data_IF_921854094048
#
_entry.id   IF_921854094048
#
_cell.length_a   1.000
_cell.length_b   1.000
_cell.length_c   1.000
_cell.angle_alpha   90.00
_cell.angle_beta   90.00
_cell.angle_gamma   90.00
#
_symmetry.space_group_name_H-M   'P 1'
#
loop_
_entity.id
_entity.type
_entity.pdbx_description
1 polymer ?
#
# COMPACT_ATOMS: atom_id res chain seq x y z
N UNK A 1 23.13 15.61 16.85
CA UNK A 1 23.17 16.23 15.85
C UNK A 1 21.96 17.19 14.41
N UNK A 2 22.39 17.77 13.64
CA UNK A 2 21.33 17.81 12.68
C UNK A 2 21.55 16.70 11.56
N UNK A 3 22.27 16.05 11.31
CA UNK A 3 22.33 15.48 10.33
C UNK A 3 21.34 13.63 10.88
N UNK A 4 21.74 13.37 12.32
CA UNK A 4 20.71 12.13 12.86
C UNK A 4 19.78 12.82 13.43
N UNK A 5 19.47 13.50 13.72
CA UNK A 5 18.12 14.09 13.64
C UNK A 5 17.25 14.08 12.55
N UNK A 6 17.95 14.45 11.39
CA UNK A 6 17.36 14.30 9.73
C UNK A 6 16.94 13.04 9.67
N UNK A 7 17.99 11.95 9.89
CA UNK A 7 18.11 10.64 9.47
C UNK A 7 16.89 10.01 10.48
N UNK A 8 16.36 10.07 12.04
CA UNK A 8 15.76 9.31 12.50
C UNK A 8 14.09 10.17 12.10
N UNK A 9 14.17 11.49 11.49
CA UNK A 9 12.85 12.43 11.47
C UNK A 9 12.42 12.03 10.04
N UNK A 10 13.21 11.51 9.13
CA UNK A 10 12.92 10.57 7.79
C UNK A 10 12.36 9.28 8.02
N UNK A 11 13.09 8.03 9.21
CA UNK A 11 12.20 6.88 9.68
C UNK A 11 11.34 7.27 9.93
N UNK A 12 10.44 8.06 10.60
CA UNK A 12 9.37 8.70 11.58
C UNK A 12 8.14 8.61 10.19
N UNK A 13 9.18 9.49 9.13
CA UNK A 13 7.73 9.87 8.02
C UNK A 13 7.51 9.26 7.46
N UNK A 14 8.80 8.21 6.88
CA UNK A 14 8.25 6.67 6.23
C UNK A 14 7.54 5.69 6.88
N UNK A 15 7.83 5.33 8.06
CA UNK A 15 6.89 4.30 8.64
C UNK A 15 5.59 5.21 8.82
N UNK A 16 5.15 6.02 9.39
CA UNK A 16 4.28 6.80 9.43
C UNK A 16 3.13 7.75 8.47
N UNK A 17 3.77 7.29 7.05
CA UNK A 17 3.74 8.56 6.15
C UNK A 17 2.89 9.40 6.18
N UNK A 18 4.17 10.14 7.01
CA UNK A 18 3.80 11.59 7.70
C UNK A 18 2.73 11.79 8.37
N UNK A 19 2.48 11.07 9.51
CA UNK A 19 1.26 10.83 10.68
C UNK A 19 0.08 10.48 10.16
N UNK A 20 0.66 9.83 8.88
CA UNK A 20 -1.00 9.38 8.75
C UNK A 20 -1.25 8.16 8.46
N UNK A 21 -0.53 7.23 8.60
CA UNK A 21 -1.33 5.57 8.86
C UNK A 21 -1.49 5.44 10.32
N UNK A 22 -2.70 4.38 10.31
CA UNK A 22 -2.72 4.11 11.56
C UNK A 22 -1.57 3.20 12.64
N UNK A 23 -0.44 3.00 11.96
CA UNK A 23 0.95 2.50 12.68
C UNK A 23 1.41 4.19 13.70
N UNK A 24 1.33 5.57 13.68
CA UNK A 24 1.31 6.70 14.02
C UNK A 24 0.87 6.49 15.44
N UNK A 25 1.50 6.90 15.95
CA UNK A 25 1.28 7.03 17.82
C UNK A 25 1.55 8.53 17.94
N UNK A 26 0.95 8.90 18.98
CA UNK A 26 1.01 10.80 19.71
C UNK A 26 2.44 10.79 19.45
N UNK A 27 3.22 9.89 20.67
CA UNK A 27 5.43 9.72 20.50
C UNK A 27 5.59 10.23 19.34
N UNK A 28 5.24 9.11 18.14
CA UNK A 28 5.74 9.35 16.96
C UNK A 28 6.25 10.69 16.42
N UNK A 29 4.50 11.38 16.25
CA UNK A 29 3.95 12.62 15.83
C UNK A 29 5.22 13.86 17.11
N UNK A 30 5.23 13.74 18.02
CA UNK A 30 5.99 14.44 19.05
C UNK A 30 7.36 14.47 18.71
N UNK A 31 8.02 13.23 18.22
CA UNK A 31 9.17 12.89 18.10
C UNK A 31 9.22 13.22 16.68
N UNK A 32 8.89 13.45 15.85
CA UNK A 32 8.75 13.76 14.45
C UNK A 32 9.09 15.04 14.35
N UNK A 33 8.70 15.98 14.80
CA UNK A 33 7.87 17.21 14.92
C UNK A 33 9.34 17.86 15.72
N UNK A 34 10.14 17.27 16.78
CA UNK A 34 11.05 17.64 17.48
C UNK A 34 12.41 17.48 16.68
N UNK A 35 12.17 16.00 15.98
CA UNK A 35 13.61 16.26 15.26
C UNK A 35 13.75 17.09 14.44
N UNK A 36 12.58 17.27 13.20
CA UNK A 36 12.38 17.82 12.60
C UNK A 36 13.57 19.60 13.01
N UNK A 37 12.67 19.93 14.38
CA UNK A 37 13.09 21.43 14.14
C UNK A 37 14.85 20.92 14.48
N UNK A 38 15.42 20.06 15.15
CA UNK A 38 16.46 20.35 15.20
C UNK A 38 17.28 20.11 14.29
N UNK A 39 16.93 19.15 13.36
CA UNK A 39 17.52 19.44 12.07
C UNK A 39 17.57 20.65 11.20
N UNK A 40 15.96 21.21 11.28
CA UNK A 40 16.26 22.69 10.86
C UNK A 40 15.16 22.56 9.20
N UNK A 41 14.39 21.15 9.22
CA UNK A 41 13.69 21.09 8.02
C UNK A 41 12.42 21.33 8.32
N UNK A 42 11.51 21.76 6.96
CA UNK A 42 10.09 21.40 6.96
C UNK A 42 9.91 20.46 6.96
N UNK A 43 8.95 19.86 7.49
CA UNK A 43 8.80 18.67 7.80
C UNK A 43 8.04 18.39 6.56
N UNK A 44 7.12 18.99 6.21
CA UNK A 44 5.96 18.88 5.23
C UNK A 44 6.59 18.68 3.69
N UNK A 45 7.36 19.62 3.39
CA UNK A 45 8.28 19.99 2.11
C UNK A 45 8.92 18.66 2.01
N UNK A 46 9.48 18.39 3.33
CA UNK A 46 10.58 17.09 3.19
C UNK A 46 10.47 15.69 2.53
N UNK A 47 8.99 15.53 3.65
CA UNK A 47 8.37 14.78 3.35
C UNK A 47 7.41 14.05 1.92
N UNK A 48 7.67 15.20 1.08
CA UNK A 48 7.14 15.52 -0.54
C UNK A 48 7.88 14.71 -0.59
N UNK A 49 9.13 15.84 -0.72
CA UNK A 49 10.37 15.49 -1.70
C UNK A 49 10.97 14.07 -1.22
N UNK A 50 10.94 13.75 0.13
CA UNK A 50 11.45 12.10 0.32
C UNK A 50 10.43 11.05 -0.54
N UNK A 51 9.04 11.69 -0.28
CA UNK A 51 8.44 10.45 -1.05
C UNK A 51 8.38 10.16 -2.70
N UNK A 52 8.82 11.42 -2.99
CA UNK A 52 8.84 12.03 -4.46
C UNK A 52 9.89 11.03 -4.95
N UNK A 53 11.14 11.01 -4.55
CA UNK A 53 11.93 10.33 -4.33
C UNK A 53 12.03 8.56 -4.57
N UNK A 54 11.77 8.44 -3.19
CA UNK A 54 11.23 6.78 -2.97
C UNK A 54 10.09 6.35 -3.90
N UNK A 55 8.96 6.86 -4.24
CA UNK A 55 8.10 6.64 -5.42
C UNK A 55 8.49 6.76 -6.70
N UNK A 56 9.96 6.74 -7.17
CA UNK A 56 10.26 7.12 -8.64
C UNK A 56 9.91 5.29 -9.20
N UNK A 57 8.90 5.30 -9.91
CA UNK A 57 9.03 3.66 -10.79
C UNK A 57 9.08 3.79 -12.03
N UNK A 58 9.57 4.98 -12.37
CA UNK A 58 10.36 5.27 -14.14
C UNK A 58 11.56 4.61 -14.09
N UNK A 59 11.71 3.52 -14.84
CA UNK A 59 12.39 2.53 -15.61
C UNK A 59 12.61 1.22 -14.78
N UNK A 60 11.54 1.21 -14.05
CA UNK A 60 11.45 -0.03 -12.79
C UNK A 60 10.75 -1.29 -13.70
N UNK A 61 11.31 -2.33 -13.57
CA UNK A 61 10.15 -3.43 -14.34
C UNK A 61 8.79 -3.94 -13.68
N UNK A 62 7.73 -4.35 -14.14
CA UNK A 62 6.49 -4.70 -13.40
C UNK A 62 7.15 -6.01 -12.22
N UNK A 63 8.08 -6.57 -12.36
CA UNK A 63 8.27 -7.67 -10.96
C UNK A 63 9.44 -6.66 -9.76
N UNK A 64 9.94 -5.47 -10.67
CA UNK A 64 10.70 -4.96 -9.03
C UNK A 64 9.84 -4.04 -8.48
N UNK A 65 8.59 -3.49 -9.29
CA UNK A 65 7.69 -2.57 -8.33
C UNK A 65 7.03 -3.61 -7.91
N UNK A 66 6.70 -5.15 -7.88
CA UNK A 66 5.60 -5.70 -7.29
C UNK A 66 6.20 -6.51 -6.26
N UNK A 67 7.49 -6.89 -6.68
CA UNK A 67 8.44 -7.10 -5.34
C UNK A 67 9.18 -6.67 -4.36
N UNK A 68 8.91 -4.86 -4.53
CA UNK A 68 9.17 -3.92 -3.75
C UNK A 68 9.26 -4.24 -1.90
N UNK A 69 7.80 -4.65 -1.72
CA UNK A 69 7.19 -4.43 -0.67
C UNK A 69 5.69 -5.80 -0.82
N UNK A 70 6.63 -6.97 -0.96
CA UNK A 70 5.40 -8.35 -1.13
C UNK A 70 5.43 -9.08 -0.07
N UNK A 71 4.52 -9.58 0.93
CA UNK A 71 4.36 -10.79 1.72
C UNK A 71 3.40 -11.54 1.50
N UNK A 72 3.42 -12.91 1.77
CA UNK A 72 2.80 -14.21 1.59
C UNK A 72 2.36 -14.63 2.65
N UNK A 73 0.97 -14.86 3.03
CA UNK A 73 0.51 -15.44 4.32
C UNK A 73 -0.33 -16.84 4.04
N UNK A 74 -0.86 -17.49 5.45
CA UNK A 74 -1.20 -18.61 5.01
C UNK A 74 -2.54 -18.92 6.26
N UNK A 75 -3.61 -19.19 6.19
CA UNK A 75 -4.93 -19.20 7.12
C UNK A 75 -5.47 -20.35 7.10
N UNK A 76 -5.37 -21.48 7.92
CA UNK A 76 -5.93 -22.79 7.72
C UNK A 76 -5.80 -23.14 6.32
N UNK A 77 -6.06 -23.75 4.84
CA UNK A 77 -5.57 -24.16 3.72
C UNK A 77 -5.03 -22.79 2.94
N UNK A 78 -5.82 -22.07 3.00
CA UNK A 78 -5.70 -20.57 1.79
C UNK A 78 -4.27 -20.35 2.06
N UNK A 79 -3.81 -19.60 0.53
CA UNK A 79 -2.48 -19.23 0.89
C UNK A 79 -3.14 -17.85 -0.26
N UNK A 80 -2.56 -16.68 0.16
CA UNK A 80 -3.05 -15.37 0.03
C UNK A 80 -1.23 -14.30 -0.06
N UNK A 81 -1.09 -13.56 -1.08
CA UNK A 81 -0.49 -12.32 -1.19
C UNK A 81 -0.97 -11.06 -1.07
N UNK A 82 0.13 -10.25 -0.52
CA UNK A 82 0.15 -8.84 -0.70
C UNK A 82 1.10 -8.34 -1.23
N UNK A 83 1.05 -7.00 -2.12
CA UNK A 83 1.88 -6.42 -2.56
C UNK A 83 1.19 -4.94 -2.33
N UNK A 84 2.18 -4.23 -1.99
CA UNK A 84 1.96 -2.65 -1.94
C UNK A 84 3.02 -1.72 -2.64
N UNK A 85 2.41 -0.71 -2.88
CA UNK A 85 3.21 0.21 -3.07
C UNK A 85 2.75 1.67 -2.82
N UNK A 86 3.39 2.52 -2.56
CA UNK A 86 3.11 4.18 -2.72
C UNK A 86 3.45 5.06 -2.85
N UNK A 87 2.72 6.15 -3.84
CA UNK A 87 2.81 7.16 -4.26
C UNK A 87 1.88 8.57 -4.10
N UNK A 88 2.54 9.64 -4.02
CA UNK A 88 1.87 10.91 -4.23
C UNK A 88 1.12 11.64 -5.18
N UNK A 89 1.71 10.49 -6.54
CA UNK A 89 1.37 10.80 -7.79
C UNK A 89 0.03 9.91 -8.48
N UNK A 90 -1.02 10.16 -8.31
CA UNK A 90 -2.65 9.76 -8.88
C UNK A 90 -2.32 9.14 -10.18
N UNK A 91 -1.56 10.09 -11.38
CA UNK A 91 -1.49 9.76 -12.52
C UNK A 91 -0.52 8.65 -12.44
N UNK A 92 0.81 8.47 -11.49
CA UNK A 92 1.48 7.24 -11.99
C UNK A 92 1.11 5.78 -11.33
N UNK A 93 0.07 6.19 -10.37
CA UNK A 93 -0.55 5.17 -9.56
C UNK A 93 -1.70 4.46 -10.73
N UNK A 94 -2.65 5.40 -11.55
CA UNK A 94 -3.57 5.07 -12.25
C UNK A 94 -3.18 4.19 -13.54
N UNK A 95 -1.82 4.99 -13.90
CA UNK A 95 -1.03 4.05 -14.97
C UNK A 95 -0.82 2.60 -14.87
N UNK A 96 -0.25 2.47 -13.51
CA UNK A 96 -0.19 0.94 -13.02
C UNK A 96 -0.99 0.35 -12.91
N UNK A 97 -2.12 0.80 -12.80
CA UNK A 97 -3.66 0.07 -12.77
C UNK A 97 -3.77 -1.19 -13.59
N UNK A 98 -3.60 -1.21 -14.68
CA UNK A 98 -3.29 -1.97 -15.85
C UNK A 98 -2.38 -2.84 -15.88
N UNK A 99 -1.27 -2.71 -15.96
CA UNK A 99 0.22 -3.22 -15.67
C UNK A 99 0.32 -3.86 -14.48
N UNK A 100 -0.44 -3.77 -13.59
CA UNK A 100 0.21 -4.19 -12.24
C UNK A 100 -1.31 -5.62 -12.20
N UNK A 101 -2.51 -5.38 -12.56
CA UNK A 101 -3.40 -5.95 -12.90
C UNK A 101 -3.35 -7.47 -13.46
N UNK A 102 -2.42 -7.29 -14.31
CA UNK A 102 -1.92 -8.38 -15.57
C UNK A 102 -0.82 -8.76 -15.03
N UNK A 103 0.51 -8.36 -14.03
CA UNK A 103 1.27 -8.92 -13.48
C UNK A 103 0.94 -9.55 -12.36
N UNK A 104 0.01 -9.24 -11.54
CA UNK A 104 -0.35 -9.93 -10.48
C UNK A 104 -1.05 -11.01 -10.64
N UNK A 105 -2.13 -11.05 -11.80
CA UNK A 105 -2.82 -12.40 -11.84
C UNK A 105 -1.74 -13.50 -12.80
N UNK A 106 -0.85 -13.17 -13.51
CA UNK A 106 0.56 -13.89 -13.81
C UNK A 106 1.28 -14.80 -12.62
N UNK A 107 1.84 -13.58 -11.26
CA UNK A 107 2.66 -14.12 -10.00
C UNK A 107 1.33 -14.76 -9.47
N UNK A 108 0.42 -14.84 -9.76
CA UNK A 108 -0.42 -15.74 -8.74
C UNK A 108 -0.49 -17.39 -9.06
N UNK A 109 -0.70 -16.93 -10.10
CA UNK A 109 -0.86 -18.58 -11.51
C UNK A 109 0.29 -19.18 -11.06
N UNK A 110 1.76 -18.30 -11.40
CA UNK A 110 2.89 -19.24 -11.41
C UNK A 110 3.42 -19.78 -10.08
N UNK A 111 2.97 -19.04 -8.57
CA UNK A 111 3.05 -19.19 -7.33
C UNK A 111 1.97 -19.94 -6.74
N UNK A 112 0.96 -20.54 -7.51
CA UNK A 112 0.13 -21.41 -6.92
C UNK A 112 -0.64 -20.92 -5.50
N UNK A 113 -0.99 -19.04 -5.71
CA UNK A 113 -1.51 -18.77 -4.90
C UNK A 113 -2.67 -18.53 -4.62
N UNK A 114 -3.69 -18.76 -4.08
CA UNK A 114 -5.15 -18.97 -3.99
C UNK A 114 -5.73 -17.14 -4.22
N UNK A 115 -5.44 -16.30 -3.70
CA UNK A 115 -6.03 -14.97 -3.84
C UNK A 115 -4.59 -14.03 -3.55
N UNK A 116 -4.29 -13.09 -4.41
CA UNK A 116 -3.11 -11.67 -4.38
C UNK A 116 -3.99 -11.05 -4.87
N UNK A 117 -3.58 -10.05 -3.53
CA UNK A 117 -3.90 -8.49 -3.48
C UNK A 117 -2.27 -7.86 -3.74
N UNK A 118 -2.80 -6.49 -4.86
CA UNK A 118 -2.02 -5.21 -4.58
C UNK A 118 -2.15 -3.80 -4.82
N UNK A 119 -1.74 -3.28 -3.73
CA UNK A 119 -2.28 -2.01 -3.00
C UNK A 119 -1.90 -1.14 -3.66
N UNK A 120 -1.78 -0.05 -4.15
CA UNK A 120 -2.13 0.94 -5.00
C UNK A 120 -2.25 2.50 -4.19
N UNK A 121 -1.35 2.73 -3.39
CA UNK A 121 -1.58 3.33 -2.28
C UNK A 121 -1.33 5.13 -2.59
N UNK A 122 -2.30 6.10 -2.74
CA UNK A 122 -2.09 7.50 -2.65
C UNK A 122 -2.13 7.90 -1.08
N UNK A 123 -0.76 8.49 -0.84
CA UNK A 123 -0.43 9.21 0.54
C UNK A 123 -1.42 10.44 0.53
N UNK A 124 -1.43 11.53 -0.38
CA UNK A 124 -1.90 12.42 -0.47
C UNK A 124 -3.29 12.30 -0.19
N UNK A 125 -4.80 11.49 -0.67
CA UNK A 125 -5.60 11.02 -0.47
C UNK A 125 -5.88 10.12 0.64
N UNK A 126 -4.56 9.38 1.21
CA UNK A 126 -5.27 8.07 1.90
C UNK A 126 -6.34 7.57 1.87
N UNK A 127 -6.28 6.90 0.63
CA UNK A 127 -6.81 5.78 -0.11
C UNK A 127 -6.24 4.77 -0.59
N UNK A 128 -6.32 3.77 -1.09
CA UNK A 128 -6.07 2.63 -2.09
C UNK A 128 -6.69 2.02 -2.85
N UNK A 129 -6.35 1.61 -4.00
CA UNK A 129 -6.89 1.00 -5.15
C UNK A 129 -6.46 0.33 -4.72
N UNK A 130 -7.18 -1.52 -4.33
CA UNK A 130 -7.03 -2.58 -4.63
C UNK A 130 -6.52 -3.82 -5.22
N UNK A 131 -6.28 -3.95 -6.05
CA UNK A 131 -6.29 -4.76 -7.21
C UNK A 131 -6.35 -6.41 -6.69
N UNK A 132 -7.06 -7.25 -6.74
CA UNK A 132 -8.05 -8.65 -6.03
C UNK A 132 -8.21 -9.19 -7.33
N UNK A 133 -7.02 -10.51 -7.62
CA UNK A 133 -7.23 -11.42 -8.01
C UNK A 133 -7.15 -12.91 -7.17
N UNK A 134 -7.88 -13.60 -8.26
CA UNK A 134 -8.17 -15.01 -7.63
C UNK A 134 -9.76 -15.18 -7.27
N UNK A 135 -10.38 -16.35 -7.44
CA UNK A 135 -11.60 -16.73 -7.32
C UNK A 135 -12.20 -16.62 -5.65
N UNK A 136 -13.36 -15.13 -5.87
CA UNK A 136 -13.64 -14.37 -4.40
C UNK A 136 -12.70 -13.30 -4.46
N UNK A 137 -11.35 -13.12 -4.71
CA UNK A 137 -11.08 -12.48 -3.84
C UNK A 137 -11.62 -10.77 -3.74
N UNK A 138 -12.26 -10.25 -5.04
CA UNK A 138 -13.02 -8.70 -4.98
C UNK A 138 -13.98 -9.13 -4.01
N UNK A 139 -14.77 -10.17 -3.71
CA UNK A 139 -15.66 -10.05 -3.09
C UNK A 139 -15.13 -10.67 -1.48
N UNK A 140 -14.77 -11.14 -1.16
CA UNK A 140 -14.07 -11.20 0.21
C UNK A 140 -13.63 -9.60 0.26
N UNK A 141 -13.22 -8.64 -0.02
CA UNK A 141 -12.88 -7.72 -0.11
C UNK A 141 -13.61 -6.65 0.22
N UNK A 142 -14.59 -6.84 -0.73
CA UNK A 142 -15.77 -6.27 -1.08
C UNK A 142 -16.68 -6.18 0.53
N UNK A 143 -17.10 -7.57 1.11
CA UNK A 143 -17.41 -8.09 2.31
C UNK A 143 -16.94 -7.27 3.51
N UNK A 144 -15.65 -7.43 3.37
CA UNK A 144 -14.69 -7.60 4.33
C UNK A 144 -14.37 -6.09 4.82
N UNK A 145 -14.75 -5.28 4.21
CA UNK A 145 -15.14 -3.53 3.94
C UNK A 145 -16.23 -2.67 3.77
N UNK A 146 -17.32 -3.20 3.54
CA UNK A 146 -18.81 -2.63 3.22
C UNK A 146 -18.58 -2.51 2.13
N UNK A 147 -17.89 -2.15 1.28
CA UNK A 147 -17.43 -1.33 -0.06
C UNK A 147 -18.86 -1.69 -0.86
N UNK A 148 -19.18 -0.43 -1.91
CA UNK A 148 -20.13 -0.20 -2.33
C UNK A 148 -19.90 -0.92 -3.83
N UNK A 149 -21.32 -1.62 -4.62
CA UNK A 149 -20.50 -1.42 -6.14
C UNK A 149 -19.81 -0.68 -6.68
N UNK A 150 -20.43 0.69 -6.61
CA UNK A 150 -19.78 2.11 -6.97
C UNK A 150 -18.05 1.90 -7.57
N UNK A 151 -17.48 1.49 -6.33
CA UNK A 151 -15.99 1.32 -5.79
C UNK A 151 -15.53 0.38 -6.01
N UNK A 152 -16.34 -0.57 -7.32
CA UNK A 152 -15.63 -1.99 -7.68
C UNK A 152 -15.45 -1.75 -8.70
N UNK A 153 -14.81 -2.54 -9.68
CA UNK A 153 -14.00 -2.29 -11.12
C UNK A 153 -13.28 -3.18 -11.49
N UNK A 154 -14.32 -4.40 -12.33
CA UNK A 154 -13.94 -5.85 -12.91
C UNK A 154 -12.77 -5.06 -13.78
N UNK A 155 -12.04 -5.96 -14.15
CA UNK A 155 -10.71 -5.60 -15.00
C UNK A 155 -10.74 -6.47 -16.15
N UNK A 156 -10.81 -8.14 -15.71
CA UNK A 156 -10.69 -8.77 -16.43
C UNK A 156 -10.66 -10.45 -15.69
N UNK A 157 -11.07 -10.97 -16.24
CA UNK A 157 -11.11 -12.36 -15.86
C UNK A 157 -11.92 -12.75 -14.09
N UNK A 158 -10.76 -13.15 -12.95
CA UNK A 158 -10.56 -13.31 -11.81
C UNK A 158 -9.99 -12.39 -11.41
N UNK A 159 -10.25 -11.14 -11.77
CA UNK A 159 -9.24 -9.54 -11.31
C UNK A 159 -10.32 -8.68 -11.73
N UNK A 160 -10.50 -8.10 -10.15
CA UNK A 160 -11.06 -6.43 -9.89
C UNK A 160 -10.07 -5.75 -9.24
N UNK A 161 -10.60 -4.48 -9.04
CA UNK A 161 -10.23 -3.32 -8.36
C UNK A 161 -11.27 -2.82 -7.14
N UNK A 162 -10.59 -2.49 -5.85
CA UNK A 162 -11.68 -2.42 -5.08
C UNK A 162 -11.11 -1.06 -4.65
N UNK A 163 -12.06 0.14 -4.66
CA UNK A 163 -11.58 1.47 -4.03
C UNK A 163 -11.54 1.45 -2.52
N UNK A 164 -10.69 1.61 -1.79
CA UNK A 164 -10.53 1.90 -0.02
C UNK A 164 -10.14 2.65 0.20
N UNK A 165 -11.15 3.79 0.40
CA UNK A 165 -10.67 5.39 1.40
C UNK A 165 -10.37 4.82 2.77
N UNK A 166 -9.64 5.51 3.58
CA UNK A 166 -8.66 5.17 4.51
C UNK A 166 -8.19 4.36 4.89
N UNK A 167 -8.11 3.32 3.49
CA UNK A 167 -6.87 2.27 3.47
C UNK A 167 -5.64 2.93 3.26
N UNK A 168 -4.75 2.48 4.13
CA UNK A 168 -3.39 3.20 3.94
C UNK A 168 -1.94 1.29 4.32
N UNK A 169 -2.70 1.20 5.33
CA UNK A 169 -1.72 0.26 5.82
C UNK A 169 -1.78 -1.23 5.56
N UNK A 170 -0.94 -1.94 4.92
CA UNK A 170 -1.12 -3.48 4.55
C UNK A 170 -1.58 -4.28 5.85
N UNK A 171 -0.35 -3.93 7.21
CA UNK A 171 -0.27 -4.65 8.51
C UNK A 171 -1.24 -4.59 9.20
N UNK A 172 -1.99 -2.93 9.45
CA UNK A 172 -2.68 -2.77 10.31
C UNK A 172 -4.11 -3.05 9.91
N UNK A 173 -4.53 -2.94 8.60
CA UNK A 173 -5.66 -2.32 7.99
C UNK A 173 -6.27 -3.32 7.24
N UNK A 174 -5.12 -3.71 6.13
CA UNK A 174 -5.60 -4.88 4.64
C UNK A 174 -5.61 -6.09 5.37
N UNK A 175 -4.00 -6.73 5.92
CA UNK A 175 -4.22 -8.54 6.43
C UNK A 175 -5.05 -8.84 7.56
N UNK A 176 -5.15 -7.93 8.32
CA UNK A 176 -6.26 -8.65 9.40
C UNK A 176 -7.63 -8.77 9.24
N UNK A 177 -8.10 -7.95 8.19
CA UNK A 177 -9.41 -7.90 7.78
C UNK A 177 -9.54 -9.10 6.49
N UNK A 178 -8.79 -9.52 5.74
CA UNK A 178 -8.35 -10.56 5.13
C UNK A 178 -8.47 -12.20 5.87
N UNK A 179 -7.24 -12.53 7.08
CA UNK A 179 -7.15 -12.89 7.70
C UNK A 179 -8.34 -13.59 8.56
N UNK A 180 -9.61 -12.83 8.92
CA UNK A 180 -10.28 -12.58 9.46
C UNK A 180 -11.80 -13.68 8.64
N UNK A 181 -11.42 -12.77 7.43
CA UNK A 181 -13.10 -13.19 6.51
C UNK A 181 -12.65 -14.73 6.00
N UNK A 182 -11.05 -15.25 5.83
CA UNK A 182 -10.68 -16.83 5.71
C UNK A 182 -10.81 -17.65 6.51
N UNK A 183 -11.47 -16.97 8.18
CA UNK A 183 -11.08 -18.12 9.33
C UNK A 183 -12.65 -18.70 9.08
#
# INVERSE_FOLDING_TARGET
DKTTAGLLCSAIISDTLLFRSPTCTPIDKAAGLALAQIAGLDIEKYAIDMFSAGSNLKGKSDGDIFYQDFKRFTVGNSVFGIGQITSLNAVELKDLRTRMSAYTEKEREQHEIDMMFFMLTNILTESTDLICTGQGAEQLIANAFHVKDEDMENVSGQTGIVKLPGVVSRKKQLAPQIMMALQ
#
